data_IF_765690969117
#
_entry.id   IF_765690969117
#
_cell.length_a   1.000
_cell.length_b   1.000
_cell.length_c   1.000
_cell.angle_alpha   90.00
_cell.angle_beta   90.00
_cell.angle_gamma   90.00
#
_symmetry.space_group_name_H-M   'P 1'
#
loop_
_entity.id
_entity.type
_entity.pdbx_description
1 polymer ?
#
# COMPACT_ATOMS: atom_id res chain seq x y z
N UNK A 1 -4.88 4.42 -15.09
CA UNK A 1 -4.36 4.56 -13.85
C UNK A 1 -5.54 4.62 -12.99
N UNK A 2 -5.58 3.84 -11.74
CA UNK A 2 -6.90 3.47 -11.18
C UNK A 2 -7.53 4.72 -10.51
N UNK A 3 -8.71 4.89 -10.01
CA UNK A 3 -9.39 5.78 -10.34
C UNK A 3 -9.45 5.68 -8.76
N UNK A 4 -9.47 6.99 -7.38
CA UNK A 4 -9.12 6.66 -6.50
C UNK A 4 -7.97 6.22 -5.74
N UNK A 5 -7.75 5.38 -6.70
CA UNK A 5 -6.40 4.42 -5.74
C UNK A 5 -5.05 5.11 -5.04
N UNK A 6 -4.65 4.89 -4.11
CA UNK A 6 -3.56 5.62 -3.14
C UNK A 6 -2.50 5.24 -4.52
N UNK A 7 -1.25 6.11 -4.44
CA UNK A 7 0.02 5.77 -5.54
C UNK A 7 1.06 6.68 -4.62
N UNK A 8 2.00 5.17 -4.51
CA UNK A 8 2.93 5.62 -4.05
C UNK A 8 4.27 5.57 -4.70
N UNK A 9 5.15 6.33 -4.67
CA UNK A 9 6.06 5.99 -5.34
C UNK A 9 7.12 5.26 -4.70
N UNK A 10 8.23 4.17 -5.34
CA UNK A 10 8.84 3.05 -4.54
C UNK A 10 9.58 2.64 -5.61
N UNK A 11 10.59 2.28 -5.00
CA UNK A 11 11.65 1.40 -5.50
C UNK A 11 11.53 -0.02 -5.18
N UNK A 12 11.60 -0.53 -6.67
CA UNK A 12 11.28 -2.17 -6.78
C UNK A 12 12.99 -2.64 -6.34
N UNK A 13 13.00 -3.91 -5.51
CA UNK A 13 14.40 -4.22 -4.76
C UNK A 13 14.13 -5.75 -5.00
N UNK A 14 15.19 -6.32 -4.45
CA UNK A 14 15.08 -7.63 -4.86
C UNK A 14 16.22 -8.21 -3.95
N UNK A 15 15.41 -8.93 -2.48
CA UNK A 15 16.59 -9.64 -1.38
C UNK A 15 16.18 -11.35 -1.65
N UNK A 16 17.39 -12.05 -2.04
CA UNK A 16 17.47 -13.05 -2.26
C UNK A 16 16.25 -13.52 -2.93
N UNK A 17 15.31 -14.46 -3.07
CA UNK A 17 14.37 -14.72 -4.06
C UNK A 17 13.02 -13.46 -3.71
N UNK A 18 12.79 -12.70 -2.99
CA UNK A 18 11.98 -11.57 -3.05
C UNK A 18 11.94 -10.37 -3.46
N UNK A 19 11.24 -10.05 -4.05
CA UNK A 19 10.80 -9.01 -4.87
C UNK A 19 9.63 -7.88 -3.86
N UNK A 20 10.69 -6.54 -3.15
CA UNK A 20 9.65 -5.87 -2.89
C UNK A 20 9.92 -4.48 -3.33
N UNK A 21 8.77 -3.38 -2.84
CA UNK A 21 8.47 -1.88 -3.01
C UNK A 21 9.19 -1.65 -1.71
N UNK A 22 10.46 -0.74 -1.68
CA UNK A 22 10.31 0.47 -1.13
C UNK A 22 10.34 1.44 -0.85
N UNK A 23 9.68 1.97 -0.08
CA UNK A 23 9.63 3.85 0.20
C UNK A 23 9.39 4.06 1.76
N UNK A 24 10.61 5.10 1.88
CA UNK A 24 10.57 5.92 3.00
C UNK A 24 11.46 4.31 3.92
N UNK A 25 11.29 3.65 5.23
CA UNK A 25 11.64 2.58 5.99
C UNK A 25 10.79 1.47 5.80
N UNK A 26 9.59 1.50 4.47
CA UNK A 26 9.34 0.28 4.77
C UNK A 26 9.45 -0.51 3.10
N UNK A 27 9.36 -1.68 2.96
CA UNK A 27 9.25 -2.45 2.41
C UNK A 27 8.36 -3.78 2.02
N UNK A 28 7.42 -3.21 0.74
CA UNK A 28 6.42 -4.34 1.02
C UNK A 28 6.64 -5.20 -0.23
N UNK A 29 6.53 -6.54 1.07
CA UNK A 29 7.12 -7.49 -0.24
C UNK A 29 5.90 -8.11 -1.55
N UNK A 30 5.86 -8.44 -2.40
CA UNK A 30 5.30 -8.81 -3.73
C UNK A 30 4.73 -9.87 -3.33
N UNK A 31 3.68 -10.66 -4.12
CA UNK A 31 3.62 -12.04 -4.48
C UNK A 31 4.32 -12.44 -5.63
N UNK A 32 4.64 -13.74 -5.76
CA UNK A 32 5.62 -14.60 -6.73
C UNK A 32 5.21 -13.63 -8.10
N UNK A 33 4.12 -13.73 -8.52
CA UNK A 33 3.65 -13.67 -9.89
C UNK A 33 3.50 -12.24 -10.66
N UNK A 34 3.22 -11.44 -9.40
CA UNK A 34 3.67 -9.76 -9.40
C UNK A 34 5.60 -9.69 -9.44
N UNK A 35 6.35 -9.99 -8.75
CA UNK A 35 7.50 -10.18 -8.58
C UNK A 35 8.22 -10.67 -9.85
N UNK A 36 7.24 -11.45 -10.69
CA UNK A 36 7.86 -12.11 -11.47
C UNK A 36 7.96 -10.97 -13.12
N UNK A 37 7.27 -10.06 -12.84
CA UNK A 37 6.64 -9.18 -13.91
C UNK A 37 7.66 -7.99 -14.02
N UNK A 38 7.97 -7.77 -12.50
CA UNK A 38 9.26 -7.01 -12.53
C UNK A 38 10.46 -7.32 -12.65
N UNK A 39 11.05 -8.48 -12.47
CA UNK A 39 11.84 -9.16 -12.97
C UNK A 39 12.11 -9.03 -14.54
N UNK A 40 10.66 -9.44 -15.12
CA UNK A 40 11.26 -9.73 -16.14
C UNK A 40 11.45 -8.51 -17.30
N UNK A 41 10.41 -7.31 -16.74
CA UNK A 41 10.49 -6.10 -17.42
C UNK A 41 11.69 -5.13 -16.97
N UNK A 42 13.03 -5.76 -16.33
CA UNK A 42 13.88 -4.64 -15.87
C UNK A 42 14.08 -4.28 -14.75
N UNK A 43 12.59 -3.76 -13.64
CA UNK A 43 12.19 -2.62 -12.85
C UNK A 43 13.33 -3.19 -11.16
N UNK A 44 14.19 -4.22 -11.91
CA UNK A 44 15.06 -4.04 -10.41
C UNK A 44 15.79 -3.23 -10.25
N UNK A 45 15.76 -2.44 -8.79
CA UNK A 45 16.73 -0.95 -9.13
C UNK A 45 16.01 0.27 -9.09
N UNK A 46 14.70 0.32 -10.36
CA UNK A 46 13.91 1.28 -10.49
C UNK A 46 13.12 1.80 -10.00
N UNK A 47 12.55 3.17 -9.91
CA UNK A 47 12.24 3.39 -9.41
C UNK A 47 10.33 3.08 -10.12
N UNK A 48 9.13 2.84 -9.66
CA UNK A 48 7.97 2.71 -9.92
C UNK A 48 6.94 3.26 -8.85
N UNK A 49 5.60 3.22 -9.59
CA UNK A 49 4.47 3.51 -8.43
C UNK A 49 3.83 2.40 -8.08
N UNK A 50 3.21 2.20 -6.81
CA UNK A 50 2.58 0.91 -6.02
C UNK A 50 1.15 1.82 -6.23
N UNK A 51 0.25 1.19 -6.49
CA UNK A 51 -1.37 1.46 -6.42
C UNK A 51 -1.96 0.74 -5.44
N UNK A 52 -3.05 1.03 -4.99
CA UNK A 52 -3.78 0.27 -3.93
C UNK A 52 -5.10 1.30 -3.36
N UNK A 53 -5.89 0.70 -4.00
CA UNK A 53 -7.72 0.89 -3.40
C UNK A 53 -7.69 0.81 -2.11
N UNK A 54 -8.42 1.86 -1.41
CA UNK A 54 -8.51 2.55 -0.21
C UNK A 54 -9.04 0.90 0.64
N UNK A 55 -10.27 0.17 0.10
CA UNK A 55 -10.98 -1.14 0.34
C UNK A 55 -10.20 -2.14 0.56
N UNK A 56 -8.71 -2.03 0.15
CA UNK A 56 -7.47 -3.18 -0.11
C UNK A 56 -6.24 -2.87 1.32
N UNK A 57 -6.69 -1.61 1.56
CA UNK A 57 -6.28 -1.63 3.29
C UNK A 57 -6.75 -1.89 4.33
N UNK A 58 -6.48 -2.51 5.14
CA UNK A 58 -6.80 -3.03 6.64
C UNK A 58 -6.05 -2.59 7.68
N UNK A 59 -7.32 -2.20 9.11
CA UNK A 59 -6.80 -1.33 10.57
C UNK A 59 -7.35 -2.92 11.07
N UNK A 60 -8.06 -4.07 10.65
CA UNK A 60 -8.41 -5.06 11.51
C UNK A 60 -7.21 -5.65 12.38
N UNK A 61 -7.34 -5.89 13.37
CA UNK A 61 -6.03 -7.21 14.15
C UNK A 61 -5.69 -8.27 13.12
N UNK A 62 -6.62 -9.31 13.20
CA UNK A 62 -6.18 -9.95 11.82
C UNK A 62 -5.89 -10.08 10.31
N UNK A 63 -5.80 -8.75 10.30
CA UNK A 63 -4.58 -8.35 8.83
C UNK A 63 -3.58 -7.35 9.42
N UNK A 64 -3.44 -7.50 10.79
CA UNK A 64 -1.45 -6.21 11.39
C UNK A 64 -1.20 -7.42 11.90
N UNK A 65 -1.54 -7.93 13.00
CA UNK A 65 -0.54 -8.64 13.73
C UNK A 65 0.10 -9.79 13.03
N UNK A 66 -0.04 -10.53 11.88
CA UNK A 66 0.65 -11.30 11.19
C UNK A 66 1.98 -11.49 11.47
N UNK A 67 2.86 -10.39 11.60
CA UNK A 67 4.10 -10.26 11.47
C UNK A 67 4.71 -9.81 9.90
N UNK A 68 3.67 -9.55 9.29
CA UNK A 68 4.06 -9.60 7.59
C UNK A 68 4.82 -7.93 7.35
N UNK A 69 5.01 -8.36 6.20
CA UNK A 69 5.82 -7.09 5.76
C UNK A 69 4.78 -5.94 4.86
N UNK A 70 3.77 -6.25 5.35
CA UNK A 70 2.73 -5.61 4.36
C UNK A 70 1.89 -4.10 5.64
N UNK A 71 2.81 -4.35 6.55
CA UNK A 71 1.84 -3.72 7.97
C UNK A 71 2.92 -1.97 7.89
N UNK A 72 1.93 -0.68 8.25
CA UNK A 72 2.52 0.56 8.24
C UNK A 72 2.11 0.89 9.46
N UNK A 73 2.97 1.26 10.21
CA UNK A 73 2.76 2.56 10.74
C UNK A 73 1.83 3.45 10.41
N UNK A 74 0.78 4.33 10.98
CA UNK A 74 0.32 5.58 10.77
C UNK A 74 -0.79 6.18 11.72
N UNK A 75 -0.74 7.75 11.64
CA UNK A 75 -1.01 8.66 12.37
C UNK A 75 -2.52 9.31 11.78
N UNK A 76 -3.48 8.83 11.84
CA UNK A 76 -4.78 9.25 11.60
C UNK A 76 -4.83 10.62 11.61
N UNK A 77 -4.87 11.33 10.27
CA UNK A 77 -5.23 12.74 10.18
C UNK A 77 -6.65 13.05 10.56
N UNK A 78 -7.19 12.50 9.66
CA UNK A 78 -8.84 12.95 9.66
C UNK A 78 -9.55 11.51 9.26
N UNK A 79 -11.06 11.41 9.90
CA UNK A 79 -11.93 10.84 10.17
C UNK A 79 -13.21 11.30 9.34
N UNK A 80 -13.43 10.51 8.41
CA UNK A 80 -14.57 10.94 7.58
C UNK A 80 -15.59 9.73 7.33
N UNK A 81 -16.89 9.83 7.66
CA UNK A 81 -18.18 9.12 7.52
C UNK A 81 -19.00 9.70 6.23
N UNK A 82 -18.92 8.90 5.09
CA UNK A 82 -19.65 8.95 4.25
C UNK A 82 -20.91 7.40 3.81
N UNK A 83 -21.91 8.08 4.30
CA UNK A 83 -23.03 6.96 4.33
C UNK A 83 -22.70 6.01 5.66
N UNK A 84 -22.55 4.80 5.23
CA UNK A 84 -22.59 3.56 5.32
C UNK A 84 -21.07 3.11 5.88
N UNK A 85 -19.76 4.17 4.82
CA UNK A 85 -18.84 3.93 4.74
C UNK A 85 -18.18 4.72 5.62
N UNK A 86 -16.98 4.09 6.03
CA UNK A 86 -15.77 5.21 7.24
C UNK A 86 -14.34 5.23 6.53
N UNK A 87 -13.76 6.51 6.45
CA UNK A 87 -12.33 6.76 5.33
C UNK A 87 -11.32 7.68 6.61
N UNK A 88 -10.48 6.76 6.78
CA UNK A 88 -9.12 7.21 7.69
C UNK A 88 -7.85 7.69 6.02
N UNK A 89 -7.45 9.41 6.89
CA UNK A 89 -6.50 9.61 5.73
C UNK A 89 -5.17 9.68 6.64
N UNK A 90 -4.54 9.37 6.25
CA UNK A 90 -2.74 9.36 6.51
C UNK A 90 -1.68 9.99 6.03
N UNK A 91 -1.43 10.79 6.29
CA UNK A 91 0.30 10.74 5.85
C UNK A 91 1.36 9.83 5.99
N UNK A 92 1.83 9.07 4.86
CA UNK A 92 2.92 7.74 5.70
C UNK A 92 4.38 8.45 4.58
N UNK A 93 5.19 8.60 5.57
CA UNK A 93 6.44 8.58 4.39
C UNK A 93 6.47 9.55 3.55
N UNK A 94 5.49 10.98 3.45
CA UNK A 94 5.40 11.99 2.85
C UNK A 94 4.42 11.42 1.58
N UNK A 95 3.28 10.54 1.71
CA UNK A 95 2.64 10.06 0.99
C UNK A 95 0.84 10.53 1.91
N UNK A 96 -0.04 10.70 0.68
CA UNK A 96 -1.23 10.85 1.31
C UNK A 96 -1.94 9.36 0.98
N UNK A 97 -2.36 8.73 1.95
CA UNK A 97 -3.17 7.30 2.02
C UNK A 97 -4.44 7.55 2.42
N UNK A 98 -5.61 7.15 1.71
CA UNK A 98 -6.69 6.90 1.83
C UNK A 98 -7.03 5.66 2.30
N UNK A 99 -8.27 5.27 3.32
CA UNK A 99 -8.12 3.58 3.68
C UNK A 99 -9.90 3.93 3.91
N UNK A 100 -10.19 2.93 3.33
CA UNK A 100 -11.70 2.74 4.11
C UNK A 100 -11.78 1.41 4.75
N UNK A 101 -12.19 1.43 6.07
CA UNK A 101 -12.32 0.80 6.89
C UNK A 101 -13.68 0.12 7.42
N UNK A 102 -13.65 -1.08 8.32
CA UNK A 102 -15.23 -0.96 8.95
C UNK A 102 -15.36 0.09 9.85
N UNK A 103 -16.69 0.37 9.95
CA UNK A 103 -17.01 1.29 10.42
C UNK A 103 -17.61 0.84 11.85
N UNK A 104 -16.96 -0.18 12.67
CA UNK A 104 -16.73 -0.49 13.95
C UNK A 104 -15.55 -0.08 14.17
N UNK A 105 -14.44 0.33 13.66
CA UNK A 105 -13.63 0.85 13.79
C UNK A 105 -13.62 1.69 15.08
N UNK A 106 -12.29 1.95 15.60
CA UNK A 106 -12.28 2.93 17.20
C UNK A 106 -11.22 4.19 17.05
N UNK A 107 -10.65 3.94 16.04
CA UNK A 107 -9.38 4.57 14.85
C UNK A 107 -10.11 6.39 15.48
N UNK A 108 -9.44 7.14 15.55
CA UNK A 108 -9.97 9.41 15.74
C UNK A 108 -8.61 9.56 15.37
N UNK A 109 -9.02 10.65 14.66
CA UNK A 109 -7.48 11.31 14.46
C UNK A 109 -6.58 12.07 15.97
N UNK A 110 -5.33 11.66 15.54
CA UNK A 110 -4.25 11.74 16.47
C UNK A 110 -3.68 10.25 16.93
N UNK A 111 -4.73 9.13 16.71
CA UNK A 111 -4.46 7.75 16.93
C UNK A 111 -3.00 7.36 16.23
N UNK A 112 -2.17 6.58 16.42
CA UNK A 112 -1.52 5.74 15.60
C UNK A 112 -1.90 4.44 15.48
N UNK A 113 -1.92 4.32 14.44
CA UNK A 113 -2.72 2.73 14.39
C UNK A 113 -1.64 1.49 13.05
N UNK A 114 -1.62 0.82 13.09
CA UNK A 114 -1.15 -0.58 12.31
C UNK A 114 -1.92 -0.57 11.28
N UNK A 115 -1.45 -0.49 10.14
CA UNK A 115 -2.76 -0.46 8.43
C UNK A 115 -1.62 -1.57 7.76
N UNK A 116 -2.74 -2.71 7.00
CA UNK A 116 -2.22 -3.25 6.55
C UNK A 116 -2.44 -3.58 5.05
N UNK A 117 -1.48 -3.34 3.63
CA UNK A 117 -1.42 -3.59 2.37
C UNK A 117 -2.23 -4.99 2.20
N UNK A 118 -3.09 -5.44 1.42
CA UNK A 118 -3.12 -6.41 0.62
C UNK A 118 -2.30 -6.49 -0.63
N UNK A 119 -1.01 -7.28 -0.27
CA UNK A 119 -0.19 -7.36 -1.76
C UNK A 119 -0.91 -7.80 -2.79
N UNK A 120 -1.73 -8.83 -2.95
CA UNK A 120 -2.39 -9.73 -3.56
C UNK A 120 -2.93 -8.43 -4.66
N UNK A 121 -3.35 -7.42 -4.27
CA UNK A 121 -4.02 -6.20 -5.06
C UNK A 121 -3.25 -5.27 -4.68
N UNK A 122 -2.28 -5.23 -4.68
CA UNK A 122 -1.27 -3.67 -5.18
C UNK A 122 -1.12 -4.40 -6.75
N UNK A 123 -1.38 -2.98 -7.29
CA UNK A 123 -1.07 -2.63 -8.63
C UNK A 123 0.80 -1.59 -8.81
N UNK A 124 1.07 -2.51 -10.03
CA UNK A 124 2.56 -1.75 -9.91
C UNK A 124 2.81 -1.03 -11.59
N UNK A 125 2.68 0.19 -11.73
CA UNK A 125 3.27 0.75 -12.81
C UNK A 125 4.35 1.89 -13.10
N UNK A 126 4.70 1.79 -14.38
CA UNK A 126 6.06 1.93 -14.73
C UNK A 126 5.70 3.93 -14.39
N UNK A 127 6.98 3.85 -13.66
CA UNK A 127 6.82 5.61 -13.02
C UNK A 127 6.71 6.82 -14.52
N UNK A 128 7.18 6.70 -15.36
CA UNK A 128 7.71 7.38 -16.98
C UNK A 128 6.47 7.54 -17.39
N UNK A 129 6.09 5.91 -17.98
CA UNK A 129 5.20 5.88 -19.37
C UNK A 129 3.43 5.83 -18.21
N UNK A 130 3.55 6.02 -17.34
CA UNK A 130 2.19 5.41 -16.00
C UNK A 130 1.84 4.03 -16.89
N UNK A 131 1.63 3.26 -17.74
CA UNK A 131 1.98 1.68 -18.06
C UNK A 131 1.38 0.66 -17.12
N UNK A 132 0.50 0.17 -16.55
CA UNK A 132 0.78 -1.37 -15.76
C UNK A 132 2.16 -1.87 -16.07
N UNK A 133 2.46 -2.37 -14.80
CA UNK A 133 3.70 -3.59 -15.06
C UNK A 133 3.22 -4.59 -14.43
N UNK A 134 2.05 -4.61 -13.62
CA UNK A 134 1.50 -5.72 -12.74
C UNK A 134 0.32 -5.44 -12.53
N UNK A 135 -0.90 -6.11 -12.07
CA UNK A 135 -1.57 -5.65 -11.47
C UNK A 135 -2.52 -6.89 -10.34
#
# INVERSE_FOLDING_TARGET
MLFRSNFIDAVAIQEGEDVKLAFGSYAIKLPEQKAARLVEGGYIGKEVVLGIRPEDIKDEEIFVNGGADNVLDATVKVYEMLGAEVFLYFTVEGFDITVRVNPRTTARPGDTIKIALDPAKIHVFDKETERTITN
#
